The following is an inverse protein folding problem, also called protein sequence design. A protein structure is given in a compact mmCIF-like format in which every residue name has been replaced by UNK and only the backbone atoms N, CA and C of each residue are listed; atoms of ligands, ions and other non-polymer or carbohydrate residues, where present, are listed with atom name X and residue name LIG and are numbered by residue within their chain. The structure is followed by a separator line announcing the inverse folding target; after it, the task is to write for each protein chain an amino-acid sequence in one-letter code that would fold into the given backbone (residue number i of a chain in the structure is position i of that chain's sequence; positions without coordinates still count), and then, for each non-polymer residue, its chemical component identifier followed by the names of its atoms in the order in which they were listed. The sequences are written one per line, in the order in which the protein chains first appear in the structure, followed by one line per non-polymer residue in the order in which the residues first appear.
data_IF_198911354632
#
_entry.id   IF_198911354632
#
_cell.length_a   1.000
_cell.length_b   1.000
_cell.length_c   1.000
_cell.angle_alpha   90.00
_cell.angle_beta   90.00
_cell.angle_gamma   90.00
#
_symmetry.space_group_name_H-M   'P 1'
#
loop_
_entity.id
_entity.type
_entity.pdbx_description
1 polymer ?
#
# COMPACT_ATOMS: atom_id res chain seq x y z
N UNK A 1 -16.84 90.92 17.02
CA UNK A 1 -16.24 89.63 16.48
C UNK A 1 -16.58 88.35 16.44
N UNK A 2 -17.52 87.45 16.34
CA UNK A 2 -18.03 86.71 16.66
C UNK A 2 -17.19 84.88 16.13
N UNK A 3 -16.41 84.47 16.74
CA UNK A 3 -15.38 83.16 16.76
C UNK A 3 -16.49 82.01 16.73
N UNK A 4 -16.28 81.57 15.41
CA UNK A 4 -17.14 80.43 14.72
C UNK A 4 -15.81 78.73 14.95
N UNK A 5 -16.48 77.93 15.97
CA UNK A 5 -15.49 76.68 16.29
C UNK A 5 -16.26 75.88 15.32
N UNK A 6 -15.72 75.32 14.25
CA UNK A 6 -15.81 73.81 13.09
C UNK A 6 -15.47 72.60 14.18
N UNK A 7 -16.24 72.37 14.54
CA UNK A 7 -16.24 70.24 15.26
C UNK A 7 -15.95 69.44 13.96
N UNK A 8 -14.91 69.16 13.32
CA UNK A 8 -14.93 67.86 12.90
C UNK A 8 -14.69 66.92 13.14
N UNK A 9 -15.54 66.11 13.29
CA UNK A 9 -16.24 64.86 14.31
C UNK A 9 -15.06 63.43 12.58
N UNK A 10 -13.99 62.82 13.30
CA UNK A 10 -13.59 62.00 12.28
C UNK A 10 -13.99 60.64 12.81
N UNK A 11 -14.48 60.27 11.57
CA UNK A 11 -15.45 58.99 11.24
C UNK A 11 -14.61 57.84 11.05
N UNK A 12 -14.16 57.15 11.92
CA UNK A 12 -13.66 56.11 11.70
C UNK A 12 -14.43 54.95 11.28
N UNK A 13 -13.62 55.06 10.05
CA UNK A 13 -14.49 53.64 8.76
C UNK A 13 -13.83 52.61 9.44
N UNK A 14 -14.12 51.84 9.78
CA UNK A 14 -13.88 50.30 10.29
C UNK A 14 -14.05 49.71 9.63
N UNK A 15 -13.16 49.12 8.31
CA UNK A 15 -12.95 48.59 7.36
C UNK A 15 -12.89 46.84 7.66
N UNK A 16 -14.24 46.25 8.17
CA UNK A 16 -14.07 45.09 8.42
C UNK A 16 -13.26 44.26 7.29
N UNK A 17 -12.30 43.41 7.43
CA UNK A 17 -11.86 42.44 6.71
C UNK A 17 -13.08 41.28 6.53
N UNK A 18 -13.25 41.50 5.11
CA UNK A 18 -14.05 40.21 4.79
C UNK A 18 -13.33 39.06 4.72
N UNK A 19 -13.67 38.02 5.57
CA UNK A 19 -12.81 36.49 5.73
C UNK A 19 -13.21 36.19 4.27
N UNK A 20 -12.36 36.13 3.58
CA UNK A 20 -11.80 35.35 2.03
C UNK A 20 -12.09 34.16 2.26
N UNK A 21 -13.30 33.77 1.55
CA UNK A 21 -13.30 31.74 1.88
C UNK A 21 -11.86 31.66 1.45
N UNK A 22 -11.14 30.26 1.93
CA UNK A 22 -10.78 29.52 1.82
C UNK A 22 -10.46 29.16 0.18
N UNK A 23 -9.81 28.95 -0.74
CA UNK A 23 -9.63 29.03 -2.34
C UNK A 23 -10.06 27.59 -2.60
N UNK A 24 -10.43 26.72 -3.53
CA UNK A 24 -11.15 25.52 -3.46
C UNK A 24 -9.56 24.81 -3.22
N UNK A 25 -8.57 24.71 -3.65
CA UNK A 25 -7.67 24.46 -3.74
C UNK A 25 -7.13 24.22 -2.28
N UNK A 26 -7.48 25.07 -1.40
CA UNK A 26 -6.61 24.98 0.31
C UNK A 26 -7.51 23.94 0.72
N UNK A 27 -8.72 24.00 0.36
CA UNK A 27 -10.05 23.16 0.88
C UNK A 27 -9.45 21.28 0.58
N UNK A 28 -9.40 21.59 -0.91
CA UNK A 28 -9.06 20.20 -1.02
C UNK A 28 -7.71 19.57 -0.25
N UNK A 29 -6.92 20.56 0.04
CA UNK A 29 -5.39 19.76 0.89
C UNK A 29 -6.06 19.48 2.05
N UNK A 30 -6.45 20.52 2.69
CA UNK A 30 -6.99 20.18 3.60
C UNK A 30 -8.04 18.74 3.95
N UNK A 31 -9.02 18.47 3.02
CA UNK A 31 -9.67 17.30 2.96
C UNK A 31 -8.12 15.98 2.43
N UNK A 32 -7.47 16.20 2.04
CA UNK A 32 -6.47 15.21 1.57
C UNK A 32 -5.26 14.79 3.04
N UNK A 33 -5.44 16.00 3.42
CA UNK A 33 -4.71 15.61 5.12
C UNK A 33 -5.38 14.94 6.27
N UNK A 34 -6.94 15.47 5.90
CA UNK A 34 -7.64 14.99 6.84
C UNK A 34 -7.60 13.09 6.53
N UNK A 35 -7.89 13.12 5.55
CA UNK A 35 -8.33 11.46 5.08
C UNK A 35 -6.66 10.61 5.33
N UNK A 36 -6.00 11.74 5.15
CA UNK A 36 -4.20 10.86 5.12
C UNK A 36 -4.15 10.35 6.70
N UNK A 37 -4.25 11.42 7.54
CA UNK A 37 -4.46 11.33 9.06
C UNK A 37 -5.43 9.76 9.05
N UNK A 38 -6.80 9.75 8.91
CA UNK A 38 -7.82 8.72 9.03
C UNK A 38 -6.93 7.70 8.93
N UNK A 39 -6.42 7.19 7.76
CA UNK A 39 -5.98 5.75 6.77
C UNK A 39 -5.11 5.39 7.56
N UNK A 40 -3.60 6.71 8.05
CA UNK A 40 -2.89 5.67 8.73
C UNK A 40 -3.09 5.66 10.70
N UNK A 41 -4.10 6.16 11.08
CA UNK A 41 -4.93 6.55 12.54
C UNK A 41 -5.57 5.33 12.27
N UNK A 42 -6.23 4.41 11.91
CA UNK A 42 -7.08 3.62 11.80
C UNK A 42 -7.31 2.62 11.24
N UNK A 43 -6.25 2.47 9.70
CA UNK A 43 -6.14 1.19 8.91
C UNK A 43 -4.70 0.77 8.95
N UNK A 44 -3.82 1.50 9.12
CA UNK A 44 -2.20 0.93 9.51
C UNK A 44 -2.22 1.01 11.37
N UNK A 45 -1.62 -0.43 10.97
CA UNK A 45 -1.18 -1.33 12.13
C UNK A 45 -0.01 -0.66 12.49
N UNK A 46 0.78 -0.68 13.79
CA UNK A 46 1.94 -0.37 14.18
C UNK A 46 2.71 -1.01 14.04
N UNK A 47 2.55 -2.25 14.67
CA UNK A 47 3.64 -3.64 14.63
C UNK A 47 4.37 -4.17 13.29
N UNK A 48 3.17 -4.47 12.32
CA UNK A 48 3.73 -4.83 11.13
C UNK A 48 3.48 -4.10 9.87
N UNK A 49 3.19 -2.21 10.18
CA UNK A 49 3.27 -1.42 9.21
C UNK A 49 2.33 -1.57 7.84
N UNK A 50 1.63 -2.38 8.02
CA UNK A 50 0.53 -2.54 6.56
C UNK A 50 -0.75 -1.91 6.99
N UNK A 51 -1.44 -1.86 5.88
CA UNK A 51 -2.99 -1.96 5.99
C UNK A 51 -3.68 -2.45 5.67
N UNK A 52 -4.72 -2.77 6.60
CA UNK A 52 -5.71 -3.49 6.91
C UNK A 52 -7.40 -3.03 6.60
N UNK A 53 -7.87 -4.40 5.92
CA UNK A 53 -9.02 -3.67 4.82
C UNK A 53 -10.34 -3.21 5.51
N UNK A 54 -10.69 -3.44 6.54
CA UNK A 54 -11.68 -2.68 7.27
C UNK A 54 -11.66 -2.25 8.74
N UNK A 55 -12.10 -1.52 9.49
CA UNK A 55 -12.04 -1.50 10.89
C UNK A 55 -13.50 -2.08 11.05
N UNK A 56 -13.31 -2.68 13.15
CA UNK A 56 -14.84 -3.11 13.69
C UNK A 56 -15.04 -2.06 14.45
N UNK A 57 -14.65 -1.14 15.06
CA UNK A 57 -15.11 0.15 15.72
C UNK A 57 -14.31 1.13 15.28
N UNK A 58 -15.51 2.33 15.96
CA UNK A 58 -14.95 3.39 16.19
C UNK A 58 -13.80 4.00 17.52
N UNK A 59 -13.99 2.93 18.57
CA UNK A 59 -13.32 3.70 19.27
C UNK A 59 -11.71 3.30 19.58
N UNK A 60 -11.24 4.45 19.86
CA UNK A 60 -9.63 4.61 19.78
C UNK A 60 -8.96 4.01 20.44
N UNK A 61 -8.25 2.92 19.55
CA UNK A 61 -7.23 1.58 19.93
C UNK A 61 -8.11 0.25 19.61
N UNK A 62 -9.15 0.30 18.94
CA UNK A 62 -9.95 -0.99 18.83
C UNK A 62 -10.37 -1.10 17.35
N UNK A 63 -9.85 -0.07 16.39
CA UNK A 63 -10.30 -0.12 15.11
C UNK A 63 -9.85 -1.37 14.76
N UNK A 64 -8.76 -2.19 14.73
CA UNK A 64 -8.37 -3.28 13.90
C UNK A 64 -8.10 -4.32 15.30
N UNK A 65 -9.08 -4.15 15.88
CA UNK A 65 -9.53 -5.38 17.18
C UNK A 65 -9.58 -7.04 16.52
N UNK A 66 -10.42 -6.79 15.60
CA UNK A 66 -10.93 -8.00 14.71
C UNK A 66 -9.98 -9.02 13.87
N UNK A 67 -8.54 -8.28 13.62
CA UNK A 67 -7.43 -8.98 12.82
C UNK A 67 -7.74 -10.52 13.75
N UNK A 68 -7.18 -11.37 12.88
CA UNK A 68 -7.30 -12.70 13.30
C UNK A 68 -6.08 -13.21 14.33
N UNK A 69 -5.97 -13.58 15.00
CA UNK A 69 -5.09 -14.26 16.26
C UNK A 69 -4.13 -15.28 15.06
N UNK A 70 -3.47 -15.50 16.11
CA UNK A 70 -1.83 -16.47 15.55
C UNK A 70 -2.62 -17.69 15.03
N UNK A 71 -3.53 -18.75 16.10
CA UNK A 71 -3.93 -19.79 15.77
C UNK A 71 -5.13 -19.70 14.99
N UNK A 72 -6.15 -18.48 14.47
CA UNK A 72 -6.97 -18.72 13.54
C UNK A 72 -6.21 -18.97 12.09
N UNK A 73 -4.68 -18.08 12.10
CA UNK A 73 -4.01 -17.79 10.65
C UNK A 73 -3.28 -19.62 10.63
N UNK A 74 -2.54 -20.06 11.47
CA UNK A 74 -2.47 -21.43 11.56
C UNK A 74 -3.30 -22.67 11.00
N UNK A 75 -4.63 -22.28 11.50
CA UNK A 75 -5.69 -23.12 11.11
C UNK A 75 -6.15 -22.87 9.36
N UNK A 76 -5.61 -21.10 9.50
CA UNK A 76 -6.40 -20.70 7.66
C UNK A 76 -7.64 -20.71 7.68
N UNK A 77 -8.07 -20.60 8.97
CA UNK A 77 -9.75 -19.57 9.30
C UNK A 77 -9.92 -18.90 9.05
N UNK A 78 -10.65 -18.07 8.55
CA UNK A 78 -12.27 -18.96 8.26
C UNK A 78 -11.41 -19.38 6.88
N UNK A 79 -10.89 -19.13 5.61
CA UNK A 79 -10.39 -19.99 4.55
C UNK A 79 -8.87 -19.40 4.90
N UNK A 80 -8.49 -19.83 3.28
CA UNK A 80 -6.85 -19.74 3.02
C UNK A 80 -6.49 -18.31 2.45
N UNK A 81 -7.58 -17.77 2.18
CA UNK A 81 -7.19 -16.12 1.58
C UNK A 81 -7.84 -15.29 2.66
N UNK A 82 -7.88 -15.31 3.88
CA UNK A 82 -8.54 -14.65 5.13
C UNK A 82 -9.79 -13.93 4.87
N UNK A 83 -10.60 -14.00 3.88
CA UNK A 83 -11.32 -13.62 3.82
C UNK A 83 -12.77 -13.28 4.74
N UNK A 84 -13.03 -12.21 5.04
CA UNK A 84 -13.96 -11.39 6.35
C UNK A 84 -12.66 -10.97 7.35
N UNK A 85 -11.43 -11.27 7.45
CA UNK A 85 -10.75 -11.50 8.92
C UNK A 85 -9.89 -9.54 8.80
N UNK A 86 -10.38 -9.15 7.79
CA UNK A 86 -9.46 -7.50 7.95
C UNK A 86 -8.28 -7.63 7.43
N UNK A 87 -7.08 -9.18 6.80
CA UNK A 87 -6.37 -9.08 5.94
C UNK A 87 -6.42 -9.20 4.82
N UNK A 88 -7.71 -8.82 4.32
CA UNK A 88 -7.85 -9.76 2.68
C UNK A 88 -7.36 -9.31 1.82
N UNK A 89 -7.07 -8.10 2.10
CA UNK A 89 -6.40 -6.94 0.86
C UNK A 89 -5.43 -5.87 1.47
N UNK A 90 -4.86 -6.65 2.17
CA UNK A 90 -3.49 -5.72 3.01
C UNK A 90 -3.01 -5.45 2.63
N UNK A 91 -2.31 -6.38 1.54
CA UNK A 91 -0.86 -6.16 0.38
C UNK A 91 -1.53 -4.97 -0.64
N UNK A 92 -3.03 -5.26 -1.31
CA UNK A 92 -3.61 -4.58 -2.13
C UNK A 92 -3.25 -2.75 -1.63
N UNK A 93 -3.72 -2.80 -0.41
CA UNK A 93 -3.80 -1.62 0.04
C UNK A 93 -2.58 -0.88 0.69
N UNK A 94 -1.71 -2.03 1.14
CA UNK A 94 -0.10 -1.31 1.07
C UNK A 94 0.63 -0.71 0.02
N UNK A 95 0.78 -1.77 -0.69
CA UNK A 95 1.61 -1.55 -2.52
C UNK A 95 0.70 -0.16 -2.99
N UNK A 96 -0.65 0.05 -2.87
CA UNK A 96 -1.02 1.28 -3.46
C UNK A 96 -0.50 2.27 -2.30
N UNK A 97 -0.69 2.31 -1.15
CA UNK A 97 -0.32 3.68 -0.08
C UNK A 97 1.28 3.90 -0.41
N UNK A 98 2.00 2.86 -0.72
CA UNK A 98 3.04 3.20 -1.21
C UNK A 98 3.75 3.74 -2.14
N UNK A 99 2.34 3.52 -3.21
CA UNK A 99 2.72 4.68 -4.52
C UNK A 99 1.98 6.03 -4.02
N UNK A 100 0.87 6.16 -3.32
CA UNK A 100 0.69 7.11 -2.95
C UNK A 100 1.58 8.18 -2.11
N UNK A 101 2.21 7.34 -1.36
CA UNK A 101 3.47 8.00 -0.27
C UNK A 101 4.22 8.68 -1.25
N UNK A 102 4.64 8.32 -2.50
CA UNK A 102 5.60 8.48 -3.40
C UNK A 102 5.01 9.62 -4.34
N UNK A 103 3.61 9.79 -5.07
CA UNK A 103 3.01 10.63 -5.80
C UNK A 103 3.19 12.19 -4.58
N UNK A 104 2.67 11.89 -3.41
CA UNK A 104 2.54 13.16 -2.41
C UNK A 104 3.97 13.85 -2.03
N UNK A 105 5.06 13.14 -2.16
CA UNK A 105 6.18 13.50 -2.21
C UNK A 105 6.90 14.67 -3.32
N UNK A 106 6.84 13.90 -4.65
CA UNK A 106 6.82 14.10 -6.28
C UNK A 106 5.82 15.94 -5.97
N UNK A 107 4.62 15.54 -5.78
CA UNK A 107 3.92 17.02 -5.72
C UNK A 107 4.27 17.89 -4.46
N UNK A 108 4.34 17.38 -3.46
CA UNK A 108 4.61 18.87 -2.27
C UNK A 108 6.05 19.05 -1.88
N UNK A 109 6.82 18.11 -2.42
CA UNK A 109 8.27 18.24 -1.34
C UNK A 109 8.29 17.58 -0.12
N UNK A 110 7.31 16.94 0.24
CA UNK A 110 7.24 17.17 1.74
C UNK A 110 8.11 15.78 2.22
N UNK A 111 9.46 16.31 3.40
CA UNK A 111 10.43 15.24 3.44
C UNK A 111 10.08 13.88 4.35
N UNK A 112 8.77 14.44 5.19
CA UNK A 112 8.23 13.59 5.82
C UNK A 112 7.73 11.84 5.43
N UNK A 113 7.54 12.25 4.09
CA UNK A 113 7.12 11.01 3.08
C UNK A 113 8.55 9.93 3.45
N UNK A 114 9.88 10.19 3.40
CA UNK A 114 10.69 9.45 3.46
C UNK A 114 10.00 8.32 4.77
N UNK A 115 9.88 8.73 6.25
CA UNK A 115 9.72 7.96 7.58
C UNK A 115 8.34 7.29 6.97
N UNK A 116 7.03 7.78 5.87
CA UNK A 116 6.01 6.71 5.65
C UNK A 116 6.68 5.72 4.96
N UNK A 117 7.46 6.01 3.77
CA UNK A 117 7.38 5.12 3.10
C UNK A 117 8.52 3.79 3.44
N UNK A 118 9.71 4.71 4.16
CA UNK A 118 10.34 3.38 4.87
C UNK A 118 9.73 2.67 5.90
N UNK A 119 8.64 3.10 6.69
CA UNK A 119 8.22 2.42 7.83
C UNK A 119 6.95 0.79 6.93
N UNK A 120 6.31 1.77 5.85
CA UNK A 120 4.88 0.75 5.24
C UNK A 120 6.37 -0.31 4.85
N UNK A 121 7.56 0.08 3.60
CA UNK A 121 8.03 -1.12 3.48
C UNK A 121 8.61 -2.28 3.81
N UNK A 122 8.97 -1.81 5.12
CA UNK A 122 9.35 -3.02 6.54
C UNK A 122 8.40 -4.16 6.20
N UNK A 123 7.15 -3.25 6.25
CA UNK A 123 5.81 -4.22 6.17
C UNK A 123 5.40 -5.21 4.84
N UNK A 124 5.69 -4.26 3.94
CA UNK A 124 5.90 -5.29 2.49
C UNK A 124 6.71 -6.58 2.67
N UNK A 125 8.10 -6.22 2.61
CA UNK A 125 9.50 -6.74 3.12
C UNK A 125 8.80 -8.18 3.50
N UNK A 126 8.22 -7.70 4.94
CA UNK A 126 8.01 -8.98 5.69
C UNK A 126 6.97 -9.80 4.88
N UNK A 127 6.24 -9.46 4.26
CA UNK A 127 5.32 -9.95 3.10
C UNK A 127 5.55 -10.64 2.10
N UNK A 128 6.68 -10.34 1.55
CA UNK A 128 7.32 -11.05 0.05
C UNK A 128 8.68 -11.75 0.47
N UNK A 129 9.51 -11.36 1.60
CA UNK A 129 10.87 -12.43 1.80
C UNK A 129 10.57 -13.25 2.78
N UNK A 130 9.50 -14.43 2.60
CA UNK A 130 9.46 -15.47 2.99
C UNK A 130 10.21 -16.44 2.40
N UNK A 131 11.26 -16.91 3.67
CA UNK A 131 12.26 -17.99 3.45
C UNK A 131 11.97 -19.41 3.22
N UNK A 132 10.81 -19.98 3.62
CA UNK A 132 10.32 -20.93 3.32
C UNK A 132 9.44 -20.92 1.37
N UNK A 133 9.37 -19.72 0.98
CA UNK A 133 8.44 -19.89 0.15
C UNK A 133 9.02 -18.71 -1.21
N UNK A 134 10.24 -18.38 -1.36
CA UNK A 134 10.88 -17.31 -2.30
C UNK A 134 9.58 -16.69 -3.61
N UNK A 135 9.37 -15.74 -3.65
CA UNK A 135 8.88 -15.34 -4.60
C UNK A 135 7.26 -15.19 -4.26
N UNK A 136 6.71 -15.99 -3.36
CA UNK A 136 5.28 -15.82 -2.68
C UNK A 136 5.22 -14.13 -1.98
N UNK A 137 4.49 -13.76 -2.42
CA UNK A 137 3.45 -12.29 -1.86
C UNK A 137 2.22 -12.57 -0.97
N UNK A 138 2.66 -12.53 0.85
CA UNK A 138 1.34 -13.13 1.50
C UNK A 138 0.46 -12.07 1.51
N UNK A 139 -0.49 -11.62 1.56
CA UNK A 139 -1.62 -10.49 1.40
C UNK A 139 -1.56 -9.87 3.03
N UNK A 140 -1.38 -10.16 4.10
CA UNK A 140 -0.91 -9.55 5.29
C UNK A 140 -0.13 -10.25 5.93
N UNK A 141 0.45 -9.84 7.47
CA UNK A 141 0.99 -10.19 8.41
C UNK A 141 0.39 -10.60 9.89
N UNK A 142 0.25 -11.84 10.36
CA UNK A 142 -0.45 -11.27 11.89
C UNK A 142 0.05 -10.49 12.43
N UNK A 143 -0.44 -9.83 13.07
CA UNK A 143 -0.19 -8.44 14.51
C UNK A 143 0.59 -9.11 15.59
N UNK A 144 -0.08 -10.57 16.36
CA UNK A 144 0.55 -11.06 17.45
C UNK A 144 2.13 -11.60 17.24
N UNK A 145 2.41 -12.15 16.21
CA UNK A 145 3.91 -12.52 15.94
C UNK A 145 4.54 -11.80 14.84
N UNK A 146 3.83 -11.13 14.22
CA UNK A 146 4.48 -10.45 13.34
C UNK A 146 4.89 -11.32 12.02
N UNK A 147 4.81 -12.54 11.77
CA UNK A 147 4.82 -13.63 11.03
C UNK A 147 4.00 -14.22 10.40
N UNK A 148 2.69 -14.79 10.98
CA UNK A 148 1.79 -15.86 10.52
C UNK A 148 1.10 -15.27 9.33
N UNK A 149 0.61 -16.21 8.15
CA UNK A 149 0.04 -15.44 7.33
C UNK A 149 -0.92 -16.66 6.96
N UNK A 150 -1.74 -16.32 5.91
CA UNK A 150 -2.70 -17.32 4.92
C UNK A 150 -1.96 -17.36 3.79
N UNK A 151 -1.84 -18.74 3.57
CA UNK A 151 -0.94 -19.37 2.12
C UNK A 151 -1.92 -18.86 0.88
N UNK A 152 -2.49 -18.84 0.64
CA UNK A 152 -3.56 -18.07 -0.53
C UNK A 152 -3.39 -16.72 -1.01
N UNK A 153 -2.27 -16.33 -2.06
CA UNK A 153 -2.74 -14.52 -2.31
C UNK A 153 -3.93 -14.21 -3.36
N UNK A 154 -3.39 -13.46 -4.42
CA UNK A 154 -3.94 -13.37 -5.42
C UNK A 154 -3.72 -12.62 -6.74
N UNK A 155 -3.36 -12.54 -7.69
CA UNK A 155 -2.88 -11.63 -8.68
C UNK A 155 -2.97 -10.30 -8.50
N UNK A 156 -4.12 -9.93 -7.31
CA UNK A 156 -4.25 -8.48 -7.59
C UNK A 156 -3.18 -8.10 -6.14
N UNK A 157 -2.63 -9.00 -5.24
CA UNK A 157 -1.95 -8.86 -3.80
C UNK A 157 -0.55 -8.58 -4.81
N UNK A 158 -0.13 -9.03 -5.98
CA UNK A 158 1.22 -8.99 -6.78
C UNK A 158 1.30 -7.75 -7.37
N UNK A 159 -0.15 -7.88 -8.14
CA UNK A 159 -0.01 -6.38 -8.74
C UNK A 159 0.63 -5.21 -8.14
N UNK A 160 -0.52 -4.58 -7.04
CA UNK A 160 -0.33 -3.76 -6.01
C UNK A 160 1.03 -3.71 -5.62
N UNK A 161 1.54 -5.18 -4.99
CA UNK A 161 3.12 -4.89 -4.49
C UNK A 161 4.37 -4.96 -5.49
N UNK A 162 3.87 -5.70 -6.78
CA UNK A 162 5.03 -5.28 -7.53
C UNK A 162 5.24 -3.64 -8.31
N UNK A 163 3.74 -3.13 -8.62
CA UNK A 163 3.60 -1.92 -9.07
C UNK A 163 4.50 -0.88 -7.96
N UNK A 164 3.68 -0.54 -6.51
CA UNK A 164 4.26 -0.22 -5.31
C UNK A 164 5.95 0.15 -5.46
N UNK A 165 5.91 -1.47 -5.11
CA UNK A 165 7.73 -1.14 -5.08
C UNK A 165 8.55 -1.09 -6.39
N UNK A 166 8.36 -0.75 -7.29
CA UNK A 166 8.46 -0.50 -8.79
C UNK A 166 9.01 1.11 -8.62
N UNK A 167 7.82 1.63 -8.05
CA UNK A 167 7.60 3.19 -8.27
C UNK A 167 8.56 3.74 -7.02
N UNK A 168 8.49 2.67 -6.25
CA UNK A 168 9.13 3.21 -4.90
C UNK A 168 10.67 3.39 -5.42
N UNK A 169 11.43 2.28 -5.85
CA UNK A 169 12.30 1.98 -6.29
C UNK A 169 12.69 2.98 -7.34
N UNK A 170 12.19 3.70 -7.85
CA UNK A 170 12.47 4.49 -8.88
C UNK A 170 12.24 6.38 -8.50
N UNK A 171 11.94 6.23 -7.11
CA UNK A 171 11.37 7.47 -6.40
C UNK A 171 13.02 8.06 -5.70
N UNK A 172 13.17 9.40 -5.66
CA UNK A 172 14.20 9.73 -4.24
C UNK A 172 13.95 9.33 -3.21
N UNK A 173 12.91 8.84 -2.94
CA UNK A 173 12.25 8.50 -1.20
C UNK A 173 13.26 7.04 -1.07
N UNK A 174 13.94 6.17 -2.06
CA UNK A 174 14.42 4.91 -1.63
C UNK A 174 15.85 5.32 -1.65
N UNK A 175 16.24 4.49 -0.61
CA UNK A 175 17.71 4.16 -0.41
C UNK A 175 18.18 3.05 -1.11
N UNK A 176 19.91 3.21 -1.73
CA UNK A 176 20.40 1.82 -2.10
C UNK A 176 19.96 0.50 -1.45
N UNK A 177 20.18 0.50 0.15
CA UNK A 177 19.63 -0.90 0.64
C UNK A 177 18.60 -1.16 0.24
N UNK A 178 17.42 -0.21 0.08
CA UNK A 178 15.99 -0.26 -0.17
C UNK A 178 15.68 -0.76 -1.62
N UNK A 179 16.39 -0.10 -2.21
CA UNK A 179 16.86 -0.92 -4.37
C UNK A 179 17.28 -2.59 -4.09
N UNK A 180 18.25 -2.60 -2.96
CA UNK A 180 18.82 -3.94 -2.99
C UNK A 180 17.76 -4.77 -2.98
N UNK A 181 17.04 -4.50 -1.62
CA UNK A 181 15.89 -5.35 -1.00
C UNK A 181 15.00 -5.46 -2.15
N UNK A 182 14.65 -4.42 -3.07
CA UNK A 182 13.30 -4.73 -3.63
C UNK A 182 13.94 -5.48 -5.04
N UNK A 183 15.46 -5.31 -5.61
CA UNK A 183 15.76 -6.36 -6.70
C UNK A 183 15.59 -7.71 -6.03
N UNK A 184 15.87 -8.29 -4.93
CA UNK A 184 15.62 -9.36 -4.61
C UNK A 184 14.11 -9.68 -4.40
N UNK A 185 13.48 -8.81 -3.87
CA UNK A 185 12.06 -9.33 -3.70
C UNK A 185 11.22 -9.46 -5.49
N UNK A 186 11.46 -8.89 -6.44
CA UNK A 186 11.31 -8.63 -7.40
C UNK A 186 11.86 -9.57 -8.44
N UNK A 187 12.91 -10.00 -8.36
CA UNK A 187 13.57 -11.35 -8.77
C UNK A 187 13.41 -12.44 -8.57
N UNK A 188 12.70 -12.63 -7.33
CA UNK A 188 12.35 -14.14 -6.25
C UNK A 188 10.93 -14.03 -6.85
N UNK A 189 10.01 -13.29 -7.07
CA UNK A 189 8.29 -13.16 -7.87
C UNK A 189 8.80 -13.82 -9.25
N UNK A 190 9.31 -12.93 -10.20
CA UNK A 190 9.67 -13.11 -11.23
C UNK A 190 9.97 -14.83 -11.45
N UNK A 191 11.13 -15.07 -10.74
CA UNK A 191 11.68 -16.95 -10.77
C UNK A 191 10.19 -17.43 -10.41
N UNK A 192 9.91 -17.32 -9.56
CA UNK A 192 8.15 -18.05 -9.07
C UNK A 192 7.38 -18.29 -10.20
N UNK A 193 7.23 -16.85 -11.29
CA UNK A 193 6.43 -16.94 -12.26
C UNK A 193 6.92 -17.82 -13.31
N UNK A 194 7.92 -17.80 -13.70
CA UNK A 194 8.88 -18.93 -14.73
C UNK A 194 8.55 -20.57 -14.40
N UNK A 195 8.49 -20.43 -12.87
CA UNK A 195 8.73 -21.75 -12.41
C UNK A 195 7.22 -22.22 -12.62
N UNK A 196 6.20 -21.47 -12.25
CA UNK A 196 4.65 -21.99 -12.10
C UNK A 196 3.89 -21.73 -13.03
N UNK A 197 4.13 -20.90 -13.79
CA UNK A 197 3.01 -19.98 -14.53
C UNK A 197 3.46 -21.05 -15.71
N UNK A 198 2.86 -22.58 -16.14
CA UNK A 198 2.95 -23.01 -17.31
C UNK A 198 1.39 -23.96 -17.51
N UNK A 199 1.82 -24.79 -18.56
CA UNK A 199 0.26 -25.56 -18.76
C UNK A 199 -0.17 -26.13 -17.65
N UNK A 200 1.11 -26.93 -16.91
CA UNK A 200 0.94 -28.39 -16.03
C UNK A 200 0.02 -27.84 -14.92
N UNK A 201 0.48 -26.53 -14.58
CA UNK A 201 0.00 -25.65 -13.64
C UNK A 201 -1.04 -24.76 -13.63
N UNK A 202 -1.69 -25.35 -14.87
CA UNK A 202 -2.85 -24.32 -15.19
C UNK A 202 -3.01 -23.11 -15.26
N UNK A 203 -1.45 -22.52 -15.82
CA UNK A 203 -1.11 -20.73 -15.34
C UNK A 203 -1.58 -20.65 -14.42
N UNK A 204 -1.04 -21.12 -13.17
CA UNK A 204 -1.19 -20.83 -12.05
C UNK A 204 -0.34 -19.96 -11.04
N UNK A 205 0.12 -18.81 -10.15
CA UNK A 205 1.19 -19.05 -9.79
C UNK A 205 1.48 -19.86 -8.80
N UNK A 206 0.50 -20.55 -7.93
CA UNK A 206 0.70 -21.09 -6.72
C UNK A 206 0.32 -20.81 -5.31
N UNK A 207 -0.32 -21.60 -4.45
CA UNK A 207 -0.12 -21.08 -3.13
C UNK A 207 1.45 -21.04 -2.45
N UNK A 208 1.23 -20.45 -0.97
CA UNK A 208 2.63 -20.66 -0.33
C UNK A 208 3.45 -22.19 -0.31
N UNK A 209 2.35 -23.06 -0.19
CA UNK A 209 2.32 -24.44 -0.15
C UNK A 209 2.42 -25.22 -1.64
N UNK A 210 2.72 -24.69 -2.72
CA UNK A 210 3.15 -25.43 -3.92
C UNK A 210 1.48 -26.08 -4.54
N UNK A 211 0.98 -25.64 -4.14
CA UNK A 211 -0.84 -26.32 -4.93
C UNK A 211 -1.04 -25.07 -5.54
N UNK A 212 -2.02 -25.53 -6.38
CA UNK A 212 -2.97 -24.48 -7.18
C UNK A 212 -4.03 -23.68 -6.28
N UNK A 213 -3.94 -22.62 -6.98
CA UNK A 213 -5.09 -21.80 -5.82
C UNK A 213 -6.63 -22.29 -6.83
N UNK A 214 -7.37 -22.62 -5.27
CA UNK A 214 -8.91 -23.26 -5.74
C UNK A 214 -9.87 -22.34 -6.31
N UNK A 215 -9.34 -20.93 -6.16
CA UNK A 215 -10.53 -19.75 -6.38
C UNK A 215 -10.03 -19.36 -8.13
N UNK A 216 -8.92 -20.18 -8.39
CA UNK A 216 -8.32 -18.98 -9.87
C UNK A 216 -8.12 -18.07 -9.53
N UNK A 217 -7.85 -16.99 -8.56
CA UNK A 217 -7.57 -15.66 -8.50
C UNK A 217 -5.96 -15.55 -8.56
N UNK A 218 -5.06 -16.75 -8.61
CA UNK A 218 -4.09 -16.83 -8.87
C UNK A 218 -3.39 -17.11 -10.23
N UNK A 219 -4.72 -17.69 -11.04
CA UNK A 219 -4.18 -18.41 -13.07
C UNK A 219 -3.62 -16.76 -13.07
N UNK A 220 -2.72 -16.77 -14.05
CA UNK A 220 -1.88 -15.65 -14.49
C UNK A 220 -2.17 -15.59 -16.53
N UNK A 221 -2.79 -16.59 -17.07
CA UNK A 221 -3.05 -16.78 -17.94
C UNK A 221 -4.32 -17.20 -18.68
N UNK A 222 -4.81 -17.01 -19.58
CA UNK A 222 -6.14 -17.95 -19.93
C UNK A 222 -7.67 -17.02 -19.31
N UNK A 223 -7.27 -15.67 -18.59
CA UNK A 223 -8.08 -15.16 -18.20
C UNK A 223 -8.51 -13.57 -18.76
N UNK A 224 -9.45 -12.92 -18.39
CA UNK A 224 -9.44 -11.83 -19.08
C UNK A 224 -8.04 -10.89 -19.23
N UNK A 225 -8.26 -10.07 -20.65
CA UNK A 225 -7.03 -9.09 -20.86
C UNK A 225 -6.37 -8.53 -19.83
N UNK A 226 -6.88 -7.59 -19.17
CA UNK A 226 -7.03 -6.88 -18.18
C UNK A 226 -5.80 -7.60 -17.08
N UNK A 227 -6.23 -8.99 -16.56
CA UNK A 227 -5.57 -9.76 -15.77
C UNK A 227 -4.74 -10.29 -16.51
N UNK A 228 -4.46 -11.11 -17.73
CA UNK A 228 -3.66 -11.30 -18.16
C UNK A 228 -2.06 -10.45 -18.64
N UNK A 229 -2.14 -9.46 -19.02
CA UNK A 229 -1.68 -7.75 -18.79
C UNK A 229 -0.21 -8.01 -17.44
N UNK A 230 -1.18 -8.34 -16.61
CA UNK A 230 -0.02 -8.47 -15.20
C UNK A 230 0.99 -9.40 -15.51
N UNK A 231 1.27 -10.00 -15.97
CA UNK A 231 2.50 -11.37 -16.20
C UNK A 231 3.49 -10.50 -17.28
N UNK A 232 3.36 -10.09 -18.21
CA UNK A 232 4.39 -9.22 -18.67
C UNK A 232 4.64 -7.71 -17.82
N UNK A 233 3.99 -6.94 -16.85
CA UNK A 233 4.31 -6.07 -15.69
C UNK A 233 5.04 -6.56 -14.96
N UNK A 234 5.19 -7.60 -14.37
CA UNK A 234 5.58 -8.60 -13.81
C UNK A 234 7.09 -8.98 -14.37
N UNK A 235 7.12 -9.13 -15.49
CA UNK A 235 8.23 -9.55 -16.03
C UNK A 235 9.16 -7.73 -16.06
N UNK A 236 8.66 -7.40 -16.29
CA UNK A 236 9.18 -5.65 -17.16
C UNK A 236 9.28 -4.89 -15.76
N UNK A 237 8.78 -4.97 -14.44
CA UNK A 237 9.53 -4.44 -13.25
C UNK A 237 10.25 -5.03 -12.74
N UNK A 238 10.67 -6.74 -13.09
CA UNK A 238 11.96 -7.41 -12.44
C UNK A 238 13.08 -6.79 -13.80
N UNK A 239 13.08 -6.69 -14.88
CA UNK A 239 13.97 -6.61 -15.76
C UNK A 239 14.48 -5.36 -15.51
N UNK A 240 13.56 -4.06 -15.21
CA UNK A 240 13.56 -2.42 -15.30
C UNK A 240 14.88 -2.32 -14.01
N UNK A 241 14.69 -3.01 -12.88
CA UNK A 241 15.17 -3.16 -11.61
C UNK A 241 16.52 -3.95 -11.81
N UNK A 242 16.69 -5.19 -12.87
CA UNK A 242 17.98 -5.91 -12.09
C UNK A 242 18.77 -6.01 -14.22
N UNK A 243 18.30 -5.70 -14.99
CA UNK A 243 18.96 -5.86 -16.70
C UNK A 243 19.00 -6.83 -16.79
N UNK A 244 18.35 -8.07 -16.20
CA UNK A 244 18.45 -9.44 -16.71
C UNK A 244 17.98 -9.95 -17.79
N UNK A 245 18.53 -9.96 -19.19
CA UNK A 245 17.36 -10.15 -20.40
C UNK A 245 16.64 -11.19 -20.12
N UNK A 246 16.80 -12.15 -19.05
CA UNK A 246 15.43 -13.57 -19.24
C UNK A 246 14.09 -13.20 -18.40
N UNK A 247 14.30 -11.62 -18.17
CA UNK A 247 12.75 -11.01 -17.86
C UNK A 247 12.08 -10.00 -18.87
N UNK A 248 12.75 -10.13 -20.15
CA UNK A 248 12.28 -9.04 -20.98
C UNK A 248 11.69 -8.96 -22.20
#
# INVERSE_FOLDING_TARGET
MRNWRFYITWIVIAVSQSAAGKSSDTLIAEKVDNAWKIVWERFCHSSTMLFYDYISSYEKGKELSHLPTTKEIKEQYPNPCGYGTGMEDCMILSGTMLETIVDRYETTGETQMNEYASNLFKGIVSCSLIESCPGFVARGICVEDDKSFYINSSRDQYTHAVYGLWKYYNSPLCSSGQQDTIRLILTNIAERLIKNVTSENNYDLLRADNRPCPLGICRMWNVQSHEAARLPMFYAAAWAVTGKEKYY
#
